data_IF_184166152471
#
_entry.id   IF_184166152471
#
_cell.length_a   1.000
_cell.length_b   1.000
_cell.length_c   1.000
_cell.angle_alpha   90.00
_cell.angle_beta   90.00
_cell.angle_gamma   90.00
#
_symmetry.space_group_name_H-M   'P 1'
#
loop_
_entity.id
_entity.type
_entity.pdbx_description
1 polymer ?
#
# COMPACT_ATOMS: atom_id res chain seq x y z
N UNK A 1 23.80 12.30 16.77
CA UNK A 1 22.23 12.37 16.57
C UNK A 1 22.63 14.35 16.88
N UNK A 2 22.55 15.12 15.19
CA UNK A 2 22.26 16.32 15.26
C UNK A 2 21.04 16.74 15.03
N UNK A 3 20.66 17.87 16.07
CA UNK A 3 18.98 18.43 15.79
C UNK A 3 19.42 19.88 15.12
N UNK A 4 18.66 19.49 13.87
CA UNK A 4 17.93 21.04 13.52
C UNK A 4 17.21 21.23 13.76
N UNK A 5 16.04 22.11 13.83
CA UNK A 5 14.82 22.20 13.90
C UNK A 5 13.76 21.32 13.90
N UNK A 6 13.25 20.36 14.49
CA UNK A 6 12.68 19.69 14.79
C UNK A 6 12.15 18.86 13.43
N UNK A 7 13.54 18.96 12.52
CA UNK A 7 13.34 17.85 11.34
C UNK A 7 14.25 16.66 11.95
N UNK A 8 14.40 15.49 11.36
CA UNK A 8 14.70 14.35 11.81
C UNK A 8 15.67 13.55 10.77
N UNK A 9 16.92 13.54 10.60
CA UNK A 9 17.57 12.85 9.75
C UNK A 9 18.12 11.71 10.31
N UNK A 10 17.44 10.72 9.52
CA UNK A 10 17.53 9.05 9.84
C UNK A 10 18.26 8.89 8.77
N UNK A 11 19.88 8.50 9.11
CA UNK A 11 20.25 7.69 7.82
C UNK A 11 20.14 6.01 7.89
N UNK A 12 20.19 5.79 6.95
CA UNK A 12 20.14 4.41 6.79
C UNK A 12 21.41 3.26 7.20
N UNK A 13 21.33 3.12 8.52
CA UNK A 13 22.52 2.81 9.40
C UNK A 13 22.45 0.81 8.21
N UNK A 14 23.97 0.60 8.25
CA UNK A 14 24.63 -0.50 7.60
C UNK A 14 25.02 -0.22 6.26
N UNK A 15 24.85 0.60 5.47
CA UNK A 15 25.26 1.07 4.20
C UNK A 15 26.80 1.27 4.71
N UNK A 16 28.06 0.52 4.06
CA UNK A 16 29.51 1.15 3.16
C UNK A 16 29.70 2.70 2.92
N UNK A 17 30.07 3.56 3.96
CA UNK A 17 29.98 4.84 3.39
C UNK A 17 31.13 5.50 2.59
N UNK A 18 31.86 4.25 2.19
CA UNK A 18 32.91 4.44 0.94
C UNK A 18 32.62 4.59 -0.56
N UNK A 19 31.13 3.93 -0.74
CA UNK A 19 31.02 4.22 -2.38
C UNK A 19 29.44 3.97 -3.01
N UNK A 20 28.53 4.69 -2.17
CA UNK A 20 27.49 4.92 -2.30
C UNK A 20 26.95 6.27 -1.36
N UNK A 21 26.18 7.12 -2.07
CA UNK A 21 25.54 8.66 -1.71
C UNK A 21 24.54 8.14 -0.49
N UNK A 22 24.97 9.55 0.46
CA UNK A 22 24.65 9.04 1.72
C UNK A 22 22.72 9.27 1.34
N UNK A 23 22.29 8.23 2.16
CA UNK A 23 20.79 8.47 1.69
C UNK A 23 20.43 9.15 3.06
N UNK A 24 19.89 10.07 3.33
CA UNK A 24 19.06 10.87 3.86
C UNK A 24 16.90 10.66 4.15
N UNK A 25 16.80 10.74 4.87
CA UNK A 25 15.49 10.55 5.02
C UNK A 25 15.18 12.02 5.83
N UNK A 26 14.14 12.86 5.62
CA UNK A 26 13.63 13.83 6.80
C UNK A 26 12.38 13.30 6.94
N UNK A 27 12.33 13.87 8.49
CA UNK A 27 11.18 13.45 9.16
C UNK A 27 10.51 14.63 9.66
N UNK A 28 9.68 14.79 9.19
CA UNK A 28 8.88 16.23 10.00
C UNK A 28 8.56 15.84 11.38
N UNK A 29 8.20 16.32 12.52
CA UNK A 29 7.35 16.46 13.43
C UNK A 29 5.94 16.51 12.89
N UNK A 30 5.19 15.73 13.77
CA UNK A 30 3.44 16.29 13.39
C UNK A 30 2.77 17.32 13.47
N UNK A 31 3.43 17.60 14.76
CA UNK A 31 3.45 19.35 14.69
C UNK A 31 3.40 20.49 13.91
N UNK A 32 4.54 20.32 12.62
CA UNK A 32 4.78 21.27 11.73
C UNK A 32 3.74 21.20 10.70
N UNK A 33 3.42 19.51 10.42
CA UNK A 33 2.99 19.13 9.30
C UNK A 33 1.22 19.50 9.40
N UNK A 34 0.74 19.80 10.65
CA UNK A 34 -0.68 20.20 10.68
C UNK A 34 -1.14 21.43 10.49
N UNK A 35 -0.27 22.75 10.43
CA UNK A 35 -0.29 24.08 9.19
C UNK A 35 -0.38 23.27 7.86
N UNK A 36 0.51 22.23 7.48
CA UNK A 36 0.28 22.38 6.04
C UNK A 36 -0.92 21.56 5.48
N UNK A 37 -1.45 20.65 6.45
CA UNK A 37 -2.17 19.39 6.03
C UNK A 37 -3.48 20.08 6.39
N UNK A 38 -3.70 21.41 7.49
CA UNK A 38 -5.35 22.28 7.04
C UNK A 38 -4.97 23.23 5.58
N UNK A 39 -4.29 23.80 5.27
CA UNK A 39 -4.08 25.00 4.05
C UNK A 39 -4.29 24.34 3.34
N UNK A 40 -3.88 22.51 2.76
CA UNK A 40 -4.07 21.67 1.78
C UNK A 40 -5.25 21.05 1.43
N UNK A 41 -6.26 21.18 2.84
CA UNK A 41 -7.54 20.05 2.62
C UNK A 41 -8.36 20.19 2.18
N UNK A 42 -8.90 18.47 1.18
CA UNK A 42 -9.80 18.85 0.20
C UNK A 42 -11.44 18.24 1.13
N UNK A 43 -11.49 17.75 2.29
CA UNK A 43 -12.75 17.91 2.92
C UNK A 43 -13.07 18.92 3.58
N UNK A 44 -14.38 18.84 3.78
CA UNK A 44 -15.37 19.57 4.71
C UNK A 44 -15.71 19.31 6.15
N UNK A 45 -15.29 18.08 6.91
CA UNK A 45 -15.21 17.58 7.96
C UNK A 45 -14.12 16.56 8.27
N UNK A 46 -13.49 16.25 9.79
CA UNK A 46 -12.91 15.75 10.26
C UNK A 46 -13.07 13.77 9.94
N UNK A 47 -11.95 13.15 9.28
CA UNK A 47 -12.21 11.70 9.07
C UNK A 47 -11.81 11.19 10.24
N UNK A 48 -12.92 10.61 11.46
CA UNK A 48 -12.55 9.61 12.44
C UNK A 48 -12.50 8.35 11.96
N UNK A 49 -12.23 7.86 13.03
CA UNK A 49 -11.88 5.96 12.79
C UNK A 49 -13.29 6.31 13.60
N UNK A 50 -14.23 7.12 14.15
CA UNK A 50 -15.51 6.77 14.75
C UNK A 50 -16.91 6.94 13.57
N UNK A 51 -16.07 7.83 12.09
CA UNK A 51 -16.82 7.70 11.19
C UNK A 51 -16.35 6.35 9.87
N UNK A 52 -15.13 5.71 10.04
CA UNK A 52 -15.36 4.45 9.72
C UNK A 52 -16.16 3.76 10.44
N UNK A 53 -15.94 3.38 11.22
CA UNK A 53 -16.71 2.52 12.67
C UNK A 53 -18.40 2.51 12.01
N UNK A 54 -18.77 3.89 11.88
CA UNK A 54 -20.30 4.20 11.37
C UNK A 54 -20.80 3.60 9.84
N UNK A 55 -19.43 3.71 8.84
CA UNK A 55 -20.01 3.03 7.89
C UNK A 55 -19.70 1.17 7.44
N UNK A 56 -18.80 1.11 8.39
CA UNK A 56 -18.55 -0.92 8.66
C UNK A 56 -18.15 -0.81 10.15
N UNK A 57 -19.11 -1.55 10.93
CA UNK A 57 -19.42 -1.50 12.06
C UNK A 57 -17.97 -2.70 12.53
N UNK A 58 -17.20 -2.56 13.24
CA UNK A 58 -15.95 -3.75 13.79
C UNK A 58 -16.12 -4.60 13.66
N UNK A 59 -16.66 -5.81 13.79
CA UNK A 59 -17.65 -7.01 13.04
C UNK A 59 -17.18 -7.22 12.23
N UNK A 60 -18.23 -6.48 11.23
CA UNK A 60 -18.12 -6.33 9.91
C UNK A 60 -16.64 -6.17 9.30
N UNK A 61 -15.92 -5.31 9.61
CA UNK A 61 -14.50 -5.29 9.26
C UNK A 61 -13.72 -6.03 9.39
N UNK A 62 -13.66 -6.53 10.60
CA UNK A 62 -12.57 -8.18 10.79
C UNK A 62 -13.38 -8.95 9.49
N UNK A 63 -14.18 -9.40 9.37
CA UNK A 63 -14.68 -10.44 8.13
C UNK A 63 -14.38 -10.01 6.70
N UNK A 64 -14.29 -8.86 6.29
CA UNK A 64 -13.78 -7.95 5.33
C UNK A 64 -12.08 -8.14 5.27
N UNK A 65 -11.37 -8.17 6.24
CA UNK A 65 -10.24 -8.02 6.78
C UNK A 65 -9.47 -9.59 5.85
N UNK A 66 -10.55 -10.85 6.43
CA UNK A 66 -10.31 -11.73 6.50
C UNK A 66 -10.73 -12.35 4.64
N UNK A 67 -11.61 -11.40 3.71
CA UNK A 67 -11.30 -11.36 2.50
C UNK A 67 -10.63 -10.77 1.95
N UNK A 68 -10.09 -9.78 2.43
CA UNK A 68 -8.92 -8.94 1.25
C UNK A 68 -7.52 -9.98 1.33
N UNK A 69 -7.80 -10.51 2.76
CA UNK A 69 -6.12 -11.70 2.51
C UNK A 69 -6.52 -12.80 1.84
N UNK A 70 -7.74 -13.17 1.56
CA UNK A 70 -7.87 -14.50 1.17
C UNK A 70 -7.91 -14.23 -0.75
N UNK A 71 -8.46 -12.98 -1.17
CA UNK A 71 -8.74 -12.46 -2.23
C UNK A 71 -7.96 -11.16 -2.65
N UNK A 72 -7.62 -10.66 -2.53
CA UNK A 72 -6.56 -9.18 -2.66
C UNK A 72 -5.54 -9.64 -2.08
N UNK A 73 -5.03 -9.76 -0.81
CA UNK A 73 -3.60 -9.88 -0.79
C UNK A 73 -2.64 -11.00 -1.81
N UNK A 74 -3.30 -12.00 -2.22
CA UNK A 74 -2.71 -12.74 -2.85
C UNK A 74 -1.32 -12.18 -4.55
N UNK A 75 -2.31 -10.89 -4.81
CA UNK A 75 -2.24 -10.66 -6.02
C UNK A 75 -1.71 -9.06 -5.68
N UNK A 76 -1.86 -8.52 -4.68
CA UNK A 76 -1.29 -7.40 -3.99
C UNK A 76 -1.08 -7.61 -2.68
N UNK A 77 0.22 -7.68 -2.64
CA UNK A 77 0.63 -8.24 -1.08
C UNK A 77 1.49 -6.59 -0.31
N UNK A 78 0.90 -5.61 -0.59
CA UNK A 78 1.18 -3.97 -0.47
C UNK A 78 0.88 -4.17 1.37
N UNK A 79 0.56 -4.89 2.12
CA UNK A 79 0.31 -5.21 3.57
C UNK A 79 1.21 -5.96 4.46
N UNK A 80 1.77 -5.51 5.38
CA UNK A 80 2.13 -6.62 6.19
C UNK A 80 1.01 -7.59 7.45
N UNK A 81 0.96 -9.05 7.13
CA UNK A 81 -0.04 -9.66 7.76
C UNK A 81 -0.09 -9.45 9.19
N UNK A 82 1.40 -9.07 9.30
CA UNK A 82 1.74 -9.00 11.12
C UNK A 82 1.30 -7.57 11.41
N UNK A 83 0.77 -6.61 10.84
CA UNK A 83 0.26 -5.22 10.97
C UNK A 83 -1.51 -5.96 11.74
N UNK A 84 -1.84 -6.15 10.48
CA UNK A 84 -3.20 -6.78 10.61
C UNK A 84 -3.71 -8.02 11.68
N UNK A 85 -2.68 -8.59 12.75
CA UNK A 85 -3.49 -9.49 13.61
C UNK A 85 -3.06 -10.72 13.00
N UNK A 86 -3.01 -11.06 11.75
CA UNK A 86 -2.91 -12.32 11.01
C UNK A 86 -1.60 -13.02 11.48
N UNK A 87 -1.50 -13.81 12.63
CA UNK A 87 0.04 -14.33 13.12
C UNK A 87 0.07 -16.16 12.24
N UNK A 88 -1.18 -16.44 11.87
CA UNK A 88 -0.76 -18.02 11.05
C UNK A 88 -2.04 -18.14 10.16
N UNK A 89 -1.51 -19.21 9.69
CA UNK A 89 -2.33 -20.02 8.05
C UNK A 89 -4.08 -20.35 8.15
N UNK A 90 -4.60 -20.45 9.94
CA UNK A 90 -5.45 -21.02 9.72
C UNK A 90 -6.74 -19.69 9.18
N UNK A 91 -7.97 -19.79 9.28
CA UNK A 91 -9.11 -18.93 8.91
C UNK A 91 -9.51 -18.18 10.36
N UNK A 92 -8.79 -17.33 10.95
CA UNK A 92 -9.20 -16.95 12.08
C UNK A 92 -9.62 -15.28 11.54
N UNK A 93 -10.77 -15.03 12.43
CA UNK A 93 -10.56 -13.24 12.04
C UNK A 93 -9.93 -12.67 13.07
N UNK A 94 -9.40 -11.72 12.72
CA UNK A 94 -8.20 -10.97 13.24
C UNK A 94 -8.85 -10.19 14.74
N UNK A 95 -7.90 -10.10 15.97
CA UNK A 95 -8.60 -9.64 16.90
C UNK A 95 -8.74 -7.95 17.19
N UNK A 96 -9.84 -7.72 17.22
CA UNK A 96 -10.52 -6.01 17.36
C UNK A 96 -9.25 -5.76 17.85
N UNK A 97 -8.41 -5.72 18.90
CA UNK A 97 -7.34 -4.46 19.58
C UNK A 97 -6.22 -4.54 18.67
N UNK A 98 -5.88 -5.68 17.35
CA UNK A 98 -4.90 -5.84 16.65
C UNK A 98 -5.60 -4.69 15.56
N UNK A 99 -6.67 -4.58 14.54
CA UNK A 99 -7.42 -3.76 14.33
C UNK A 99 -7.04 -2.07 14.99
N UNK A 100 -7.15 -1.92 16.10
CA UNK A 100 -7.52 -0.68 16.25
C UNK A 100 -5.78 -0.08 16.33
N UNK A 101 -4.77 -0.42 16.16
CA UNK A 101 -3.61 0.07 15.97
C UNK A 101 -3.02 0.80 14.53
N UNK A 102 -4.42 0.15 13.35
CA UNK A 102 -3.76 -0.09 11.66
C UNK A 102 -4.92 1.75 11.46
N UNK A 103 -4.01 2.11 10.68
CA UNK A 103 -4.45 3.84 9.70
C UNK A 103 -5.73 3.95 9.43
N UNK A 104 -6.87 4.70 9.74
CA UNK A 104 -7.71 5.02 9.18
C UNK A 104 -8.20 4.42 7.99
N UNK A 105 -7.22 5.19 6.59
CA UNK A 105 -7.31 5.30 5.61
C UNK A 105 -6.13 3.95 4.76
N UNK A 106 -5.90 3.14 5.25
CA UNK A 106 -5.24 1.69 5.34
C UNK A 106 -6.70 0.47 5.78
N UNK A 107 -7.33 0.61 6.61
CA UNK A 107 -8.44 0.15 7.22
C UNK A 107 -9.60 0.46 6.13
N UNK A 108 -10.21 1.47 6.03
CA UNK A 108 -11.00 1.71 5.12
C UNK A 108 -10.65 1.04 3.27
N UNK A 109 -9.15 1.54 3.26
CA UNK A 109 -8.83 0.95 1.79
C UNK A 109 -9.13 -0.58 1.86
N UNK A 110 -8.63 -1.49 2.55
CA UNK A 110 -8.53 -2.67 2.44
C UNK A 110 -10.38 -3.40 2.69
N UNK A 111 -10.95 -2.80 3.55
CA UNK A 111 -12.46 -2.81 3.66
C UNK A 111 -13.18 -2.51 2.01
N UNK A 112 -12.81 -1.40 1.53
CA UNK A 112 -13.37 -0.95 0.04
C UNK A 112 -12.57 -1.94 -1.22
N UNK A 113 -11.18 -2.54 -1.09
CA UNK A 113 -10.95 -3.51 -1.99
C UNK A 113 -11.79 -5.02 -1.53
N UNK A 114 -11.91 -5.08 -0.51
CA UNK A 114 -12.45 -6.84 0.31
C UNK A 114 -14.21 -6.97 -0.24
N UNK A 115 -14.51 -5.54 -0.26
CA UNK A 115 -16.20 -5.49 -0.66
C UNK A 115 -16.49 -6.41 -1.78
N UNK A 116 -15.89 -6.66 -2.58
CA UNK A 116 -16.71 -7.46 -4.04
C UNK A 116 -16.59 -9.01 -3.49
N UNK A 117 -16.00 -9.03 -2.56
CA UNK A 117 -15.97 -10.42 -2.30
C UNK A 117 -16.76 -11.05 -0.90
N UNK A 118 -17.76 -10.07 -0.72
CA UNK A 118 -18.82 -10.43 0.13
C UNK A 118 -19.62 -11.63 0.30
N UNK A 119 -19.94 -11.37 -1.19
CA UNK A 119 -20.72 -12.78 -1.05
C UNK A 119 -20.00 -14.27 -1.19
N UNK A 120 -19.36 -14.04 -0.97
CA UNK A 120 -18.10 -15.40 -0.38
C UNK A 120 -18.28 -15.45 1.31
N UNK A 121 -18.91 -14.56 2.14
CA UNK A 121 -18.97 -15.06 3.18
C UNK A 121 -20.42 -14.95 3.68
N UNK A 122 -21.00 -15.99 4.48
CA UNK A 122 -22.25 -16.42 4.45
C UNK A 122 -23.01 -15.45 5.84
N UNK A 123 -22.25 -14.76 6.36
CA UNK A 123 -22.78 -13.49 7.60
C UNK A 123 -23.12 -12.20 6.38
N UNK A 124 -21.75 -11.52 5.93
CA UNK A 124 -21.84 -10.76 5.01
C UNK A 124 -22.47 -10.27 3.82
N UNK A 125 -22.77 -11.55 2.98
CA UNK A 125 -23.49 -11.61 1.79
C UNK A 125 -25.29 -11.23 2.83
N UNK A 126 -25.16 -11.88 3.45
CA UNK A 126 -27.04 -11.45 3.90
C UNK A 126 -26.98 -9.98 4.48
N UNK A 127 -25.96 -9.64 5.14
CA UNK A 127 -25.72 -8.26 5.60
C UNK A 127 -26.42 -7.43 4.56
N UNK A 128 -24.82 -7.37 3.05
CA UNK A 128 -25.44 -6.61 1.64
C UNK A 128 -26.61 -6.31 1.22
N UNK A 129 -27.72 -7.69 1.15
CA UNK A 129 -29.01 -7.97 1.09
C UNK A 129 -30.13 -6.41 1.43
N UNK A 130 -29.68 -5.93 2.45
CA UNK A 130 -30.47 -4.85 3.64
C UNK A 130 -29.87 -3.62 3.50
N UNK A 131 -28.84 -3.06 3.61
CA UNK A 131 -27.67 -1.74 3.42
C UNK A 131 -27.34 -1.36 2.08
N UNK A 132 -26.93 -0.09 2.05
CA UNK A 132 -26.82 0.90 0.97
C UNK A 132 -25.26 0.19 0.90
N UNK A 133 -24.43 0.22 -0.33
CA UNK A 133 -23.15 -0.26 -0.49
C UNK A 133 -22.05 0.70 -0.18
N UNK A 134 -21.20 1.00 1.48
CA UNK A 134 -20.29 1.95 1.31
C UNK A 134 -19.30 2.01 1.13
N UNK A 135 -18.70 1.15 -0.09
CA UNK A 135 -17.82 1.20 -0.77
C UNK A 135 -17.04 2.99 -1.21
N UNK A 136 -18.13 3.56 -2.17
CA UNK A 136 -18.01 4.92 -2.21
C UNK A 136 -17.25 5.61 -1.43
N UNK A 137 -17.97 5.39 -0.24
CA UNK A 137 -18.06 5.96 0.79
C UNK A 137 -16.37 6.09 1.28
N UNK A 138 -16.13 5.01 1.35
CA UNK A 138 -14.50 4.09 2.13
C UNK A 138 -13.52 4.75 1.01
N UNK A 139 -14.00 4.73 -0.10
CA UNK A 139 -12.91 5.69 -1.13
C UNK A 139 -12.64 6.86 -1.11
N UNK A 140 -13.91 7.80 -0.60
CA UNK A 140 -13.67 9.04 -0.96
C UNK A 140 -12.99 9.28 0.13
N UNK A 141 -13.22 8.76 1.63
CA UNK A 141 -12.90 8.54 2.97
C UNK A 141 -11.36 8.71 2.56
N UNK A 142 -10.81 7.54 1.74
CA UNK A 142 -9.63 7.28 1.58
C UNK A 142 -8.76 8.20 0.85
N UNK A 143 -8.98 8.96 -0.01
CA UNK A 143 -8.81 10.02 -0.79
C UNK A 143 -8.49 11.04 -0.10
N UNK A 144 -9.56 11.26 0.69
CA UNK A 144 -9.37 12.63 1.53
C UNK A 144 -8.07 12.60 2.46
N UNK A 145 -8.06 11.56 3.64
CA UNK A 145 -6.75 11.33 3.93
C UNK A 145 -5.58 11.12 3.53
N UNK A 146 -5.49 10.36 2.29
CA UNK A 146 -4.72 10.72 1.69
C UNK A 146 -4.19 12.01 0.90
N UNK A 147 -4.70 12.80 0.61
CA UNK A 147 -4.22 13.82 -0.07
C UNK A 147 -3.88 14.82 1.46
N UNK A 148 -4.34 14.59 2.40
CA UNK A 148 -4.09 15.49 3.90
C UNK A 148 -2.22 14.76 4.15
N UNK A 149 -2.50 13.45 4.46
CA UNK A 149 -1.34 13.15 4.95
C UNK A 149 0.13 12.82 4.04
N UNK A 150 -0.29 13.12 2.64
CA UNK A 150 1.13 13.87 1.80
C UNK A 150 2.03 14.55 2.32
N UNK A 151 1.78 15.37 3.15
CA UNK A 151 2.59 16.37 3.98
C UNK A 151 3.51 16.06 4.89
N UNK A 152 2.99 14.50 5.42
CA UNK A 152 3.90 13.70 6.15
C UNK A 152 4.01 12.37 5.98
N UNK A 153 3.88 11.58 4.85
CA UNK A 153 3.67 10.41 4.64
C UNK A 153 3.81 9.05 5.49
N UNK A 154 3.63 8.36 5.69
CA UNK A 154 3.85 7.08 6.42
C UNK A 154 3.62 6.07 4.87
N UNK A 155 3.96 4.71 5.33
CA UNK A 155 4.26 3.32 4.47
C UNK A 155 2.95 3.10 4.25
N UNK A 156 1.60 3.33 5.48
CA UNK A 156 0.33 3.62 5.25
C UNK A 156 -0.16 4.20 4.11
N UNK A 157 0.30 5.55 3.95
CA UNK A 157 -0.58 6.63 2.84
C UNK A 157 -0.23 5.52 1.77
N UNK A 158 1.06 5.12 1.30
CA UNK A 158 1.47 4.30 -0.38
C UNK A 158 0.92 3.34 0.08
N UNK A 159 0.44 2.47 0.96
CA UNK A 159 -0.45 1.29 1.41
C UNK A 159 -1.59 1.41 0.22
N UNK A 160 -2.42 2.48 1.06
CA UNK A 160 -3.66 2.71 1.03
C UNK A 160 -3.72 3.35 -0.47
N UNK A 161 -3.10 4.34 -0.82
CA UNK A 161 -2.97 4.84 -2.49
C UNK A 161 -2.77 3.53 -3.56
N UNK A 162 -1.86 2.91 -3.38
CA UNK A 162 -1.76 1.41 -4.04
C UNK A 162 -3.25 0.71 -4.32
N UNK A 163 -3.76 0.82 -3.20
CA UNK A 163 -5.03 -0.14 -3.07
C UNK A 163 -6.16 0.90 -4.02
N UNK A 164 -6.37 2.18 -3.69
CA UNK A 164 -6.70 2.97 -4.36
C UNK A 164 -6.17 3.27 -6.07
N UNK A 165 -5.77 2.82 -6.39
CA UNK A 165 -5.88 2.67 -7.81
C UNK A 165 -6.52 1.14 -7.96
N UNK A 166 -6.16 0.46 -7.65
CA UNK A 166 -6.93 -0.82 -8.13
C UNK A 166 -8.82 -0.61 -7.82
N UNK A 167 -8.82 0.66 -7.09
CA UNK A 167 -10.78 0.79 -6.97
C UNK A 167 -11.43 0.44 -8.14
N UNK A 168 -12.73 -0.37 -8.10
CA UNK A 168 -13.41 -0.63 -9.19
C UNK A 168 -14.78 0.03 -9.06
N UNK A 169 -14.93 0.79 -10.55
CA UNK A 169 -16.14 1.59 -10.98
C UNK A 169 -17.09 0.63 -10.35
N UNK A 170 -18.35 1.79 -9.46
CA UNK A 170 -19.64 1.00 -9.28
C UNK A 170 -20.59 0.59 -10.09
N UNK A 171 -20.70 1.69 -11.16
CA UNK A 171 -21.53 1.69 -12.24
C UNK A 171 -20.70 1.15 -13.63
N UNK A 172 -21.60 0.53 -14.44
CA UNK A 172 -21.71 -0.15 -15.65
C UNK A 172 -20.83 1.08 -16.25
N UNK A 173 -21.77 2.17 -16.76
CA UNK A 173 -21.24 2.94 -17.40
C UNK A 173 -20.39 4.22 -17.55
N UNK A 174 -19.22 3.40 -15.95
CA UNK A 174 -18.08 3.88 -15.58
C UNK A 174 -17.14 2.81 -16.24
N UNK A 175 -17.64 1.90 -16.60
CA UNK A 175 -16.67 0.54 -17.14
C UNK A 175 -16.56 0.88 -18.77
N UNK A 176 -17.11 1.59 -19.53
CA UNK A 176 -17.16 2.18 -20.37
C UNK A 176 -16.56 3.03 -20.77
N UNK A 177 -16.32 4.03 -19.58
CA UNK A 177 -15.30 5.35 -20.08
C UNK A 177 -13.83 5.02 -19.65
N UNK A 178 -13.16 5.66 -20.70
CA UNK A 178 -11.81 5.82 -20.76
C UNK A 178 -11.24 6.21 -19.61
N UNK A 179 -10.01 5.95 -19.06
CA UNK A 179 -9.78 6.18 -18.02
C UNK A 179 -9.40 7.68 -17.85
N UNK A 180 -10.02 8.21 -17.05
CA UNK A 180 -9.43 9.70 -16.79
C UNK A 180 -8.33 10.20 -16.49
N UNK A 181 -7.72 11.30 -16.96
CA UNK A 181 -6.21 11.75 -16.65
C UNK A 181 -5.69 11.60 -15.14
N UNK A 182 -6.83 11.45 -14.29
CA UNK A 182 -6.56 11.55 -12.72
C UNK A 182 -5.74 10.18 -12.69
N UNK A 183 -5.80 8.96 -12.94
CA UNK A 183 -5.63 7.68 -12.73
C UNK A 183 -3.91 8.21 -12.99
N UNK A 184 -3.29 8.73 -14.28
CA UNK A 184 -2.23 8.96 -14.50
C UNK A 184 -1.26 9.89 -13.53
N UNK A 185 -2.00 11.33 -13.43
CA UNK A 185 -1.49 12.12 -12.29
C UNK A 185 -0.97 11.27 -10.82
N UNK A 186 -2.23 10.16 -10.19
CA UNK A 186 -2.55 9.80 -9.03
C UNK A 186 -1.17 8.86 -9.33
N UNK A 187 -0.41 8.32 -10.35
CA UNK A 187 0.66 7.51 -10.28
C UNK A 187 1.58 8.23 -10.18
N UNK A 188 1.91 9.58 -10.68
CA UNK A 188 3.24 10.19 -10.33
C UNK A 188 2.96 10.48 -9.43
N UNK A 189 2.20 10.60 -8.28
CA UNK A 189 1.72 11.20 -6.95
C UNK A 189 2.08 9.73 -5.95
N UNK A 190 2.15 8.65 -6.65
CA UNK A 190 2.48 7.30 -6.35
C UNK A 190 3.68 7.14 -6.22
N UNK A 191 4.78 7.85 -7.51
CA UNK A 191 6.08 7.45 -7.73
C UNK A 191 6.98 8.75 -6.13
N UNK A 192 6.18 10.19 -6.54
CA UNK A 192 6.64 11.21 -5.99
C UNK A 192 6.79 10.54 -4.16
N UNK A 193 5.67 9.65 -3.77
CA UNK A 193 5.41 9.10 -2.46
C UNK A 193 6.55 8.31 -1.82
N UNK A 194 6.77 6.87 -3.02
CA UNK A 194 7.48 6.39 -3.14
C UNK A 194 9.12 6.36 -2.83
N UNK A 195 9.45 7.81 -3.43
CA UNK A 195 10.81 8.78 -3.38
C UNK A 195 10.88 9.36 -2.35
N UNK A 196 9.68 9.91 -1.58
CA UNK A 196 9.93 10.83 -0.38
C UNK A 196 10.02 9.73 0.83
N UNK A 197 9.65 8.36 1.11
CA UNK A 197 9.67 7.22 1.83
C UNK A 197 10.72 6.94 1.36
N UNK A 198 11.25 6.66 1.00
CA UNK A 198 12.72 6.21 0.25
C UNK A 198 12.63 4.29 -0.31
N UNK A 199 11.60 3.86 -0.69
CA UNK A 199 10.76 2.91 -0.97
C UNK A 199 11.86 2.59 -2.22
N UNK A 200 12.22 3.42 -2.81
CA UNK A 200 13.17 3.30 -4.11
C UNK A 200 14.69 2.85 -4.05
N UNK A 201 15.00 2.60 -2.56
CA UNK A 201 16.55 2.43 -2.06
C UNK A 201 16.35 0.90 -0.92
N UNK A 202 17.30 0.32 -1.70
CA UNK A 202 17.92 -1.24 -1.00
C UNK A 202 17.84 -1.00 0.55
N UNK A 203 17.10 -1.67 0.76
CA UNK A 203 17.06 -1.89 2.69
C UNK A 203 17.23 -2.78 3.56
N UNK A 204 17.85 -4.08 2.68
CA UNK A 204 18.10 -5.27 3.64
C UNK A 204 19.10 -4.91 4.45
N UNK A 205 20.35 -3.85 4.00
CA UNK A 205 21.21 -3.70 5.38
C UNK A 205 20.66 -2.27 6.09
N UNK A 206 19.51 -2.04 6.00
CA UNK A 206 19.42 -0.78 7.09
C UNK A 206 18.64 -1.60 8.20
N UNK A 207 18.90 -1.47 9.48
CA UNK A 207 18.58 -1.31 10.97
C UNK A 207 17.53 -1.47 11.26
N UNK A 208 16.36 -1.38 10.75
CA UNK A 208 14.81 -1.61 10.67
C UNK A 208 14.34 -2.94 10.81
N UNK A 209 13.32 -3.06 11.37
CA UNK A 209 12.42 -4.32 11.69
C UNK A 209 12.65 -5.24 10.25
N UNK A 210 12.69 -6.42 10.04
CA UNK A 210 12.77 -7.75 8.79
C UNK A 210 11.47 -7.29 8.38
N UNK A 211 9.93 -7.13 8.69
CA UNK A 211 9.06 -7.11 8.37
C UNK A 211 8.81 -5.51 7.69
N UNK A 212 9.29 -5.11 8.22
CA UNK A 212 9.23 -3.43 7.60
C UNK A 212 10.29 -3.47 5.95
N UNK A 213 11.75 -4.16 6.17
CA UNK A 213 12.33 -4.27 4.71
C UNK A 213 11.49 -5.17 3.49
N UNK A 214 10.60 -6.36 4.26
CA UNK A 214 10.12 -7.08 3.23
C UNK A 214 8.69 -6.23 2.66
N UNK A 215 8.49 -5.40 3.71
CA UNK A 215 7.24 -4.51 3.08
C UNK A 215 7.97 -3.50 2.06
N UNK A 216 8.82 -2.81 2.45
CA UNK A 216 9.58 -1.49 1.07
C UNK A 216 9.24 -2.24 -0.05
N UNK A 217 10.38 -3.02 0.10
CA UNK A 217 10.89 -3.73 -1.14
C UNK A 217 9.23 -4.18 -2.03
N UNK A 218 8.53 -5.08 -1.23
CA UNK A 218 7.04 -5.47 -2.21
C UNK A 218 5.89 -4.02 -2.45
N UNK A 219 6.20 -2.96 -1.60
CA UNK A 219 5.68 -1.36 -1.86
C UNK A 219 6.52 -0.78 -3.14
N UNK A 220 7.79 -0.80 -2.98
CA UNK A 220 8.76 -0.46 -4.70
C UNK A 220 7.96 -1.34 -5.85
N UNK A 221 8.26 -2.70 -5.65
CA UNK A 221 8.00 -3.13 -6.80
C UNK A 221 6.40 -3.30 -7.03
N UNK A 222 5.19 -2.90 -5.99
CA UNK A 222 3.70 -2.69 -7.10
C UNK A 222 4.34 -0.87 -7.52
N UNK A 223 4.75 -0.58 -7.08
CA UNK A 223 4.50 0.85 -7.16
C UNK A 223 5.50 0.92 -8.98
N UNK A 224 6.47 0.19 -9.26
CA UNK A 224 7.29 -0.01 -10.39
C UNK A 224 6.45 -0.42 -11.13
N UNK A 225 5.23 -2.13 -10.63
CA UNK A 225 4.59 -2.36 -11.91
C UNK A 225 3.34 -1.53 -12.04
N UNK A 226 2.90 -0.63 -11.46
CA UNK A 226 2.18 0.00 -11.50
C UNK A 226 2.34 1.40 -12.76
N UNK A 227 3.54 1.65 -12.37
CA UNK A 227 4.22 2.82 -13.37
C UNK A 227 4.62 1.99 -15.03
N UNK A 228 4.63 1.09 -14.68
CA UNK A 228 5.07 0.51 -16.46
C UNK A 228 3.97 -0.09 -17.18
N UNK A 229 3.00 -0.42 -16.28
CA UNK A 229 1.92 -1.48 -16.68
C UNK A 229 0.94 0.09 -17.09
N UNK A 230 0.68 1.17 -16.34
CA UNK A 230 -0.41 2.15 -16.80
C UNK A 230 0.68 3.06 -18.10
N UNK A 231 1.99 2.99 -18.21
CA UNK A 231 2.57 4.14 -19.36
C UNK A 231 2.42 3.13 -20.24
N UNK A 232 2.53 1.72 -20.08
CA UNK A 232 2.14 1.05 -21.66
C UNK A 232 0.71 0.87 -22.19
N UNK A 233 -0.25 1.12 -20.94
CA UNK A 233 -1.97 1.02 -21.53
C UNK A 233 -1.93 2.48 -22.10
N UNK A 234 -1.64 3.28 -21.19
CA UNK A 234 -2.48 4.45 -22.02
C UNK A 234 -1.11 5.45 -22.98
N UNK A 235 -0.24 4.31 -23.48
CA UNK A 235 0.99 5.12 -24.28
C UNK A 235 1.45 6.23 -23.73
N UNK A 236 2.05 6.35 -22.60
CA UNK A 236 2.71 7.66 -21.66
C UNK A 236 4.15 7.04 -22.03
N UNK A 237 5.06 8.22 -21.17
CA UNK A 237 6.39 7.69 -20.73
C UNK A 237 6.36 7.36 -19.45
N UNK A 238 7.14 6.52 -19.14
CA UNK A 238 6.83 5.89 -17.22
C UNK A 238 7.40 6.91 -16.57
N UNK A 239 7.11 7.15 -15.74
CA UNK A 239 8.21 7.82 -14.80
C UNK A 239 8.92 7.47 -13.59
N UNK A 240 9.19 6.45 -13.85
CA UNK A 240 10.68 5.85 -12.97
C UNK A 240 11.62 5.21 -14.01
N UNK A 241 12.54 5.71 -14.36
CA UNK A 241 13.89 5.23 -14.61
C UNK A 241 14.81 4.21 -14.19
N UNK A 242 15.29 3.55 -15.37
CA UNK A 242 16.45 2.07 -14.60
C UNK A 242 17.45 3.32 -14.22
N UNK A 243 18.15 3.94 -13.48
CA UNK A 243 19.08 5.17 -12.86
C UNK A 243 18.70 5.69 -11.57
N UNK A 244 17.49 5.43 -11.16
CA UNK A 244 16.88 6.31 -10.40
C UNK A 244 16.75 5.41 -8.89
N UNK A 245 16.63 4.13 -8.87
CA UNK A 245 16.36 3.35 -7.64
C UNK A 245 17.57 2.13 -7.44
N UNK A 246 17.82 1.65 -6.64
CA UNK A 246 18.81 0.17 -6.72
C UNK A 246 17.78 -1.22 -5.37
N UNK A 247 16.72 -1.02 -5.75
CA UNK A 247 16.11 -2.26 -5.16
C UNK A 247 16.56 -3.78 -5.95
N UNK A 248 16.78 -4.33 -5.41
CA UNK A 248 17.09 -5.49 -5.63
C UNK A 248 15.97 -6.94 -6.01
N UNK A 249 15.72 -7.45 -6.80
CA UNK A 249 14.56 -8.41 -7.39
C UNK A 249 13.77 -8.95 -6.08
N UNK A 250 12.42 -9.57 -5.94
CA UNK A 250 11.72 -10.17 -4.87
C UNK A 250 11.92 -11.21 -4.95
N UNK A 251 12.28 -11.78 -3.76
CA UNK A 251 12.43 -13.37 -3.51
C UNK A 251 11.72 -14.08 -2.14
N UNK A 252 11.50 -15.35 -2.01
CA UNK A 252 10.77 -15.90 -1.08
C UNK A 252 10.92 -15.39 0.51
N UNK A 253 12.17 -14.68 0.39
CA UNK A 253 12.29 -13.81 1.54
C UNK A 253 11.56 -12.95 1.81
N UNK A 254 11.12 -12.22 1.34
CA UNK A 254 10.15 -11.05 0.93
C UNK A 254 8.41 -11.17 1.20
N UNK A 255 8.51 -12.92 1.30
CA UNK A 255 7.10 -12.76 1.55
C UNK A 255 6.48 -14.08 2.87
N UNK A 256 7.68 -13.85 3.69
CA UNK A 256 7.28 -13.95 4.95
C UNK A 256 6.82 -14.23 5.79
N UNK A 257 6.09 -14.59 6.53
CA UNK A 257 5.02 -14.71 7.49
C UNK A 257 6.27 -14.43 9.22
N UNK A 258 6.40 -13.56 10.00
CA UNK A 258 7.39 -13.78 10.81
C UNK A 258 8.13 -13.45 11.11
N UNK A 259 9.39 -14.09 11.77
CA UNK A 259 11.15 -13.84 11.82
C UNK A 259 11.05 -15.79 11.36
N UNK A 260 12.21 -15.60 10.49
CA UNK A 260 12.64 -16.80 10.12
C UNK A 260 12.47 -17.98 11.75
N UNK A 261 12.05 -18.92 11.90
CA UNK A 261 12.15 -20.20 12.28
C UNK A 261 12.65 -20.94 11.70
N UNK A 262 13.38 -22.12 12.23
CA UNK A 262 14.26 -22.76 11.20
C UNK A 262 13.80 -23.53 10.81
N UNK A 263 15.01 -24.06 9.44
CA UNK A 263 14.38 -25.46 8.70
C UNK A 263 13.56 -25.95 8.37
N UNK A 264 12.15 -25.27 8.26
CA UNK A 264 10.79 -26.34 7.57
C UNK A 264 11.56 -26.24 6.29
N UNK A 265 11.47 -27.33 5.61
CA UNK A 265 11.76 -27.60 4.52
C UNK A 265 10.49 -27.88 3.34
N UNK A 266 9.46 -27.37 3.89
CA UNK A 266 8.35 -27.35 3.08
C UNK A 266 8.31 -26.53 2.26
N UNK A 267 9.36 -26.54 1.19
CA UNK A 267 8.87 -25.71 0.13
C UNK A 267 7.98 -26.10 -1.00
N UNK A 268 6.61 -25.99 -1.02
CA UNK A 268 5.39 -25.63 -1.14
C UNK A 268 5.63 -24.30 -2.22
N UNK A 269 6.79 -24.48 -3.17
CA UNK A 269 6.26 -23.28 -4.45
C UNK A 269 4.86 -22.88 -4.62
N UNK A 270 4.68 -21.69 -2.78
CA UNK A 270 3.30 -21.53 -3.19
C UNK A 270 3.81 -20.68 -4.42
N UNK A 271 2.98 -20.60 -5.49
CA UNK A 271 3.02 -19.96 -6.44
C UNK A 271 2.51 -18.16 -5.88
N UNK A 272 3.26 -17.32 -6.33
CA UNK A 272 3.30 -16.00 -5.92
C UNK A 272 2.23 -14.79 -6.72
N UNK A 273 1.56 -14.70 -7.23
CA UNK A 273 0.97 -14.14 -8.67
C UNK A 273 1.48 -12.89 -8.70
N UNK A 274 2.05 -12.42 -7.85
CA UNK A 274 2.67 -10.79 -7.50
C UNK A 274 4.09 -10.66 -8.12
N UNK A 275 4.98 -12.18 -7.81
CA UNK A 275 6.11 -11.89 -8.87
C UNK A 275 6.09 -12.45 -10.03
N UNK A 276 4.89 -12.95 -11.06
CA UNK A 276 5.10 -12.79 -12.11
C UNK A 276 4.03 -11.67 -12.77
N UNK A 277 3.53 -10.49 -11.60
CA UNK A 277 3.02 -9.29 -12.34
C UNK A 277 4.44 -8.34 -12.20
N UNK A 278 5.37 -8.68 -11.36
CA UNK A 278 6.53 -7.72 -11.57
C UNK A 278 7.31 -8.24 -12.48
N UNK A 279 7.46 -9.54 -12.88
CA UNK A 279 8.31 -10.23 -13.78
C UNK A 279 7.80 -9.72 -15.41
N UNK A 280 6.74 -9.42 -15.32
CA UNK A 280 6.23 -9.30 -16.73
C UNK A 280 5.73 -7.62 -16.71
N UNK A 281 5.56 -6.30 -15.99
CA UNK A 281 5.81 -5.51 -15.62
C UNK A 281 7.66 -5.17 -16.38
N UNK A 282 8.39 -5.80 -15.98
CA UNK A 282 9.93 -5.57 -16.80
C UNK A 282 10.29 -6.25 -18.50
N UNK A 283 9.25 -6.40 -18.43
CA UNK A 283 8.41 -6.96 -19.86
C UNK A 283 8.46 -5.69 -20.47
N UNK A 284 7.30 -5.20 -19.90
CA UNK A 284 6.49 -4.11 -20.14
C UNK A 284 7.22 -2.98 -20.45
N UNK A 285 8.72 -2.63 -19.47
CA UNK A 285 9.52 -1.85 -19.83
C UNK A 285 10.67 -1.71 -20.49
N UNK A 286 11.08 -3.07 -20.77
CA UNK A 286 11.94 -3.50 -22.19
C UNK A 286 10.94 -3.29 -23.27
N UNK A 287 9.65 -3.41 -23.39
CA UNK A 287 8.80 -3.23 -24.71
C UNK A 287 9.05 -1.63 -24.68
N UNK A 288 8.85 -1.15 -23.80
CA UNK A 288 8.65 0.70 -23.76
C UNK A 288 9.54 1.33 -24.29
N UNK A 289 11.03 0.68 -23.78
CA UNK A 289 12.58 1.08 -24.51
C UNK A 289 12.86 0.73 -25.92
N UNK A 290 12.19 0.27 -26.86
CA UNK A 290 12.47 -0.42 -28.03
C UNK A 290 11.29 0.82 -28.95
N UNK A 291 10.52 1.27 -28.65
CA UNK A 291 10.16 2.34 -29.10
C UNK A 291 10.16 3.55 -28.86
#
# INVERSE_FOLDING_TARGET
MKYFYKVHYRNAGGVPTAQRIPVHFMITSDDLSTAMKNETRAGTGEVTKEHLDCLVPPEYGRRLVALFVKYVFPALPVISRSQLGLTTTSYQLPELDALTNVPVHLLAAVYASAFPFVAHDDYLCVLNTYHASPVQRLWRMVYEIISEEIHNPRLAVLQAALLYTHQRPLDDAQYTTADTPFLWSFVGQLVGLACSLGVHIECRMWGIPAWEKRLRRRLWWAVYAEDKWRSLLMGRPPYIHSDEWDVSELDEGDFLVGPRQGFSTCSCDTEIPFRYLVNLARIADEIHETF
#
